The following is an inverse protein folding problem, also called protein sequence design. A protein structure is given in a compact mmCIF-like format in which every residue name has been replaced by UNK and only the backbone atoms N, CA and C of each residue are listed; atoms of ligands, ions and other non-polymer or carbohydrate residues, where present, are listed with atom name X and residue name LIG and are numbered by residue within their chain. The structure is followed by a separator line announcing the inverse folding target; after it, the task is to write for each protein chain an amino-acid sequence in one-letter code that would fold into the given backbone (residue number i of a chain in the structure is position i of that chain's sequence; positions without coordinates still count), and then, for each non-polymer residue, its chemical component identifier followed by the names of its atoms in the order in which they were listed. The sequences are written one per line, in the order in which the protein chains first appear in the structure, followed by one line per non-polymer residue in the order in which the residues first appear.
data_IF_260577229596
#
_entry.id   IF_260577229596
#
_cell.length_a   1.000
_cell.length_b   1.000
_cell.length_c   1.000
_cell.angle_alpha   90.00
_cell.angle_beta   90.00
_cell.angle_gamma   90.00
#
_symmetry.space_group_name_H-M   'P 1'
#
loop_
_entity.id
_entity.type
_entity.pdbx_description
1 polymer ?
#
# COMPACT_ATOMS: atom_id res chain seq x y z
N UNK A 1 12.86 26.69 36.96
CA UNK A 1 12.12 27.29 35.93
C UNK A 1 12.38 26.02 35.14
N UNK A 2 11.81 25.32 34.54
CA UNK A 2 11.64 24.40 33.39
C UNK A 2 12.52 24.76 32.04
N UNK A 3 13.82 23.98 31.90
CA UNK A 3 14.58 24.64 31.04
C UNK A 3 13.71 24.75 29.40
N UNK A 4 12.84 23.79 29.22
CA UNK A 4 12.15 23.48 28.19
C UNK A 4 11.57 24.79 27.45
N UNK A 5 12.01 24.39 25.71
CA UNK A 5 11.65 25.39 24.67
C UNK A 5 10.61 25.04 23.71
N UNK A 6 9.37 25.45 24.24
CA UNK A 6 8.45 25.07 23.62
C UNK A 6 7.23 25.82 22.25
N UNK A 7 7.79 26.90 23.00
CA UNK A 7 6.84 28.08 21.89
C UNK A 7 8.25 29.11 21.34
N UNK A 8 7.75 29.31 20.52
CA UNK A 8 8.66 30.76 20.12
C UNK A 8 8.92 32.20 21.01
N UNK A 9 7.76 32.35 21.93
CA UNK A 9 7.69 33.22 23.19
C UNK A 9 9.11 32.83 24.07
N UNK A 10 9.21 31.68 24.21
CA UNK A 10 10.41 30.85 25.17
C UNK A 10 11.66 31.44 24.54
N UNK A 11 12.12 31.30 23.57
CA UNK A 11 12.89 31.56 22.50
C UNK A 11 13.21 33.23 22.95
N UNK A 12 12.11 33.69 23.22
CA UNK A 12 12.54 35.66 23.00
C UNK A 12 13.14 35.80 24.43
N UNK A 13 12.62 35.02 25.41
CA UNK A 13 13.31 35.43 26.56
C UNK A 13 14.73 34.59 27.02
N UNK A 14 15.26 33.74 26.29
CA UNK A 14 15.90 33.80 26.23
C UNK A 14 17.52 34.64 26.88
N UNK A 15 17.66 34.64 27.75
CA UNK A 15 19.10 35.55 28.35
C UNK A 15 20.60 35.64 27.78
N UNK A 16 20.80 36.15 26.97
CA UNK A 16 21.94 36.14 26.25
C UNK A 16 23.24 36.78 27.21
N UNK A 17 24.21 36.31 27.80
CA UNK A 17 25.05 37.26 28.15
C UNK A 17 26.45 37.76 27.33
N UNK A 18 26.26 39.02 27.08
CA UNK A 18 28.08 39.36 26.41
C UNK A 18 28.68 40.15 27.25
N UNK A 19 29.59 39.91 27.65
CA UNK A 19 30.57 40.42 28.59
C UNK A 19 29.72 40.72 29.89
N UNK A 20 29.69 41.86 30.86
CA UNK A 20 29.23 41.84 31.62
C UNK A 20 27.47 42.07 32.36
N UNK A 21 27.04 42.53 30.85
CA UNK A 21 25.93 42.64 31.26
C UNK A 21 24.86 41.22 29.96
N UNK A 22 23.74 40.85 30.79
CA UNK A 22 22.52 40.18 30.58
C UNK A 22 21.41 40.96 29.77
N UNK A 23 20.81 40.35 28.50
CA UNK A 23 20.08 41.19 27.42
C UNK A 23 19.32 40.05 27.21
N UNK A 24 18.07 39.84 27.22
CA UNK A 24 16.98 38.80 26.33
C UNK A 24 17.16 38.74 24.94
N UNK A 25 16.81 37.35 24.10
CA UNK A 25 16.98 37.75 22.75
C UNK A 25 15.63 38.21 22.02
N UNK A 26 15.00 38.25 22.80
CA UNK A 26 13.84 39.27 22.03
C UNK A 26 13.62 40.79 22.32
N UNK A 27 14.98 41.48 23.04
CA UNK A 27 15.57 42.98 23.16
C UNK A 27 16.16 43.16 22.13
N UNK A 28 16.71 41.97 21.24
CA UNK A 28 17.78 42.08 20.25
C UNK A 28 17.79 42.06 18.56
N UNK A 29 16.64 40.63 18.64
CA UNK A 29 15.82 40.19 17.34
C UNK A 29 14.86 39.97 17.34
N UNK A 30 14.00 39.72 16.49
CA UNK A 30 12.38 39.53 15.96
C UNK A 30 12.65 37.78 15.83
N UNK A 31 12.08 37.52 16.50
CA UNK A 31 11.53 35.84 16.58
C UNK A 31 10.13 35.55 16.08
N UNK A 32 10.29 34.91 15.06
CA UNK A 32 9.11 34.78 14.24
C UNK A 32 8.98 32.86 14.28
N UNK A 33 7.80 32.29 14.61
CA UNK A 33 7.66 31.10 13.57
C UNK A 33 7.05 30.76 12.42
N UNK A 34 7.59 30.65 11.82
CA UNK A 34 7.69 29.99 10.37
C UNK A 34 8.31 29.10 9.59
N UNK A 35 7.67 28.78 8.41
CA UNK A 35 8.22 27.33 7.57
C UNK A 35 9.91 27.67 7.30
N UNK A 36 10.61 26.51 6.94
CA UNK A 36 11.77 26.67 6.71
C UNK A 36 11.79 27.58 4.96
N UNK A 37 12.75 28.70 5.23
CA UNK A 37 13.19 29.31 4.08
C UNK A 37 14.52 29.56 3.50
N UNK A 38 15.44 28.92 2.49
CA UNK A 38 14.69 28.37 1.06
C UNK A 38 14.24 26.78 1.61
N UNK A 39 13.48 26.37 1.25
CA UNK A 39 12.68 25.09 1.24
C UNK A 39 13.45 24.29 0.44
N UNK A 40 13.94 23.15 1.75
CA UNK A 40 14.82 22.28 1.14
C UNK A 40 14.49 21.12 0.49
N UNK A 41 13.47 21.07 0.54
CA UNK A 41 12.36 19.91 -0.25
C UNK A 41 10.71 21.04 -0.68
N UNK A 42 10.75 20.56 -2.02
CA UNK A 42 9.44 20.67 -2.00
C UNK A 42 8.77 19.87 -3.16
N UNK A 43 7.21 19.45 -2.61
CA UNK A 43 6.90 18.33 -3.51
C UNK A 43 5.85 18.91 -3.76
N UNK A 44 5.51 17.98 -5.49
CA UNK A 44 4.37 18.82 -6.61
C UNK A 44 3.34 17.66 -6.80
N UNK A 45 2.65 17.63 -7.32
CA UNK A 45 1.42 16.92 -7.55
C UNK A 45 0.74 17.38 -8.83
N UNK A 46 0.25 17.07 -9.94
CA UNK A 46 -0.09 17.64 -10.41
C UNK A 46 -0.07 19.18 -11.17
N UNK A 47 1.57 20.07 -10.79
CA UNK A 47 1.73 21.10 -10.71
C UNK A 47 1.33 22.09 -10.00
N UNK A 48 0.80 21.51 -8.56
CA UNK A 48 0.29 21.95 -7.76
C UNK A 48 1.16 21.68 -6.36
N UNK A 49 1.97 22.51 -5.54
CA UNK A 49 2.67 22.24 -4.55
C UNK A 49 1.87 21.52 -3.48
N UNK A 50 2.11 20.04 -2.99
CA UNK A 50 1.79 18.72 -2.35
C UNK A 50 2.65 18.52 -0.88
N UNK A 51 2.00 17.98 -0.12
CA UNK A 51 2.43 17.05 0.85
C UNK A 51 2.08 15.48 0.64
N UNK A 52 3.77 14.85 0.63
CA UNK A 52 3.52 13.54 0.21
C UNK A 52 3.08 12.67 1.55
N UNK A 53 2.18 11.67 1.79
CA UNK A 53 2.27 10.96 2.38
C UNK A 53 2.58 9.26 2.12
N UNK A 54 3.66 8.83 2.70
CA UNK A 54 4.02 7.24 2.21
C UNK A 54 3.42 6.36 3.39
N UNK A 55 2.59 5.29 3.09
CA UNK A 55 1.93 4.73 4.22
C UNK A 55 3.02 3.09 3.76
N UNK A 56 3.43 2.58 4.89
CA UNK A 56 4.35 1.63 4.53
C UNK A 56 3.65 0.16 5.40
N UNK A 57 2.91 -0.95 4.80
CA UNK A 57 2.63 -2.35 6.08
C UNK A 57 3.53 -3.04 6.84
N UNK A 58 3.00 -2.74 7.82
CA UNK A 58 3.87 -3.73 9.00
C UNK A 58 4.05 -4.89 8.80
N UNK A 59 5.01 -5.44 8.65
CA UNK A 59 5.67 -7.13 8.69
C UNK A 59 4.49 -8.47 9.52
N UNK A 60 3.89 -9.00 8.96
CA UNK A 60 2.91 -10.37 9.26
C UNK A 60 1.64 -9.58 8.98
N UNK A 61 1.02 -8.13 8.47
CA UNK A 61 0.11 -7.91 8.05
C UNK A 61 -0.45 -8.25 6.56
N UNK A 62 -1.26 -8.48 6.08
CA UNK A 62 -1.95 -8.74 4.87
C UNK A 62 -2.24 -7.56 4.15
N UNK A 63 -1.60 -7.56 2.80
CA UNK A 63 -1.87 -6.21 2.18
C UNK A 63 -3.20 -5.87 1.85
N UNK A 64 -4.44 -6.83 1.50
CA UNK A 64 -5.55 -6.57 1.35
C UNK A 64 -6.50 -5.76 2.67
N UNK A 65 -5.80 -6.57 3.74
CA UNK A 65 -6.32 -5.90 4.71
C UNK A 65 -6.15 -4.19 5.05
N UNK A 66 -4.72 -4.29 5.46
CA UNK A 66 -4.45 -2.93 5.03
C UNK A 66 -5.03 -1.90 4.00
N UNK A 67 -5.00 -3.00 3.07
CA UNK A 67 -5.31 -1.80 1.55
C UNK A 67 -6.83 -0.95 2.32
N UNK A 68 -7.84 -1.76 2.82
CA UNK A 68 -9.17 -1.52 3.34
C UNK A 68 -9.42 -0.36 5.11
N UNK A 69 -8.65 -0.67 5.47
CA UNK A 69 -8.14 -0.01 6.71
C UNK A 69 -7.40 1.35 6.40
N UNK A 70 -6.75 1.27 5.35
CA UNK A 70 -6.23 2.55 4.81
C UNK A 70 -7.33 3.32 4.25
N UNK A 71 -7.76 2.99 3.17
CA UNK A 71 -9.44 3.58 2.40
C UNK A 71 -10.19 3.93 3.52
N UNK A 72 -10.44 3.29 4.51
CA UNK A 72 -11.59 3.91 5.33
C UNK A 72 -10.89 4.99 6.11
N UNK A 73 -9.96 5.04 6.43
CA UNK A 73 -8.80 6.41 7.27
C UNK A 73 -9.14 7.29 6.07
N UNK A 74 -8.68 7.09 5.24
CA UNK A 74 -8.64 8.23 3.94
C UNK A 74 -9.56 9.10 3.76
N UNK A 75 -11.46 7.94 3.66
CA UNK A 75 -12.68 8.92 3.95
C UNK A 75 -12.52 9.40 5.03
N UNK A 76 -12.56 8.79 6.17
CA UNK A 76 -12.88 9.92 6.98
C UNK A 76 -11.60 11.05 7.08
N UNK A 77 -10.35 11.34 7.09
CA UNK A 77 -10.03 12.38 6.28
C UNK A 77 -10.20 13.11 5.64
N UNK A 78 -10.67 12.86 4.30
CA UNK A 78 -10.93 13.49 3.71
C UNK A 78 -12.40 14.68 3.94
N UNK A 79 -13.19 13.90 4.97
CA UNK A 79 -14.05 14.67 5.40
C UNK A 79 -14.02 15.70 6.44
N UNK A 80 -13.06 15.45 7.23
CA UNK A 80 -12.05 16.53 8.17
C UNK A 80 -11.51 17.93 7.32
N UNK A 81 -11.66 17.76 5.89
CA UNK A 81 -10.38 18.59 5.09
C UNK A 81 -11.20 19.91 5.37
N UNK A 82 -10.61 21.25 5.90
CA UNK A 82 -10.74 22.33 5.05
C UNK A 82 -10.93 22.50 3.23
N UNK A 83 -12.15 23.74 2.93
CA UNK A 83 -12.20 23.66 1.96
C UNK A 83 -10.92 23.89 0.88
N UNK A 84 -10.71 23.56 -0.13
CA UNK A 84 -9.75 24.14 -1.09
C UNK A 84 -8.05 23.33 -1.00
N UNK A 85 -8.54 22.11 0.15
CA UNK A 85 -7.61 20.75 0.03
C UNK A 85 -7.78 19.66 -0.56
N UNK A 86 -7.39 19.24 -1.32
CA UNK A 86 -8.02 17.74 -1.69
C UNK A 86 -6.77 16.69 -1.37
N UNK A 87 -7.09 15.51 -1.14
CA UNK A 87 -5.94 14.19 -1.32
C UNK A 87 -6.66 13.35 -2.32
N UNK A 88 -4.94 12.88 -3.07
CA UNK A 88 -5.57 11.90 -3.95
C UNK A 88 -4.03 11.05 -3.67
N UNK A 89 -4.54 10.30 -4.58
CA UNK A 89 -3.90 8.64 -3.82
C UNK A 89 -2.95 8.52 -5.76
N UNK A 90 -1.78 8.49 -5.08
CA UNK A 90 -0.78 8.59 -6.22
C UNK A 90 -0.61 6.85 -6.31
N UNK A 91 -0.49 6.12 -5.63
CA UNK A 91 -0.47 4.75 -5.62
C UNK A 91 -1.05 3.84 -5.16
N UNK A 92 -1.56 2.60 -5.39
CA UNK A 92 -2.16 1.58 -4.62
C UNK A 92 -1.85 0.52 -4.99
N UNK A 93 -0.78 -0.40 -4.12
CA UNK A 93 -0.11 -1.89 -4.63
C UNK A 93 -1.54 -2.76 -4.21
N UNK A 94 -1.81 -2.52 -2.78
CA UNK A 94 -2.86 -3.47 -2.69
C UNK A 94 -4.15 -3.51 -3.83
N UNK A 95 -4.41 -2.50 -4.46
CA UNK A 95 -4.86 -2.54 -5.65
C UNK A 95 -4.95 -3.45 -6.15
N UNK A 96 -3.82 -3.14 -7.15
CA UNK A 96 -3.06 -3.65 -8.03
C UNK A 96 -3.11 -5.73 -7.85
N UNK A 97 -2.69 -5.69 -6.34
CA UNK A 97 -2.79 -7.53 -6.81
C UNK A 97 -4.37 -8.20 -6.38
N UNK A 98 -5.27 -7.18 -6.18
CA UNK A 98 -6.65 -7.65 -5.75
C UNK A 98 -7.25 -7.54 -7.49
N UNK A 99 -6.64 -7.18 -7.89
CA UNK A 99 -7.44 -7.24 -9.82
C UNK A 99 -6.39 -8.48 -10.25
N UNK A 100 -4.78 -8.40 -10.01
CA UNK A 100 -4.56 -9.23 -10.46
C UNK A 100 -4.88 -11.08 -10.27
N UNK A 101 -5.50 -10.68 -8.77
CA UNK A 101 -5.93 -12.23 -8.37
C UNK A 101 -7.60 -12.14 -9.16
N UNK A 102 -8.51 -11.57 -9.37
CA UNK A 102 -9.67 -11.61 -9.68
C UNK A 102 -9.07 -11.96 -10.83
N UNK A 103 -8.28 -11.26 -12.18
CA UNK A 103 -8.20 -11.77 -13.66
C UNK A 103 -7.85 -12.89 -13.68
N UNK A 104 -6.91 -13.59 -12.59
CA UNK A 104 -6.44 -14.50 -12.65
C UNK A 104 -7.61 -16.09 -12.37
N UNK A 105 -8.05 -15.72 -11.26
CA UNK A 105 -9.39 -16.62 -11.29
C UNK A 105 -10.57 -16.61 -12.32
N UNK A 106 -10.62 -15.27 -13.20
CA UNK A 106 -11.41 -15.52 -14.24
C UNK A 106 -11.24 -16.33 -15.49
N UNK A 107 -9.45 -15.78 -15.46
CA UNK A 107 -8.60 -17.00 -16.61
C UNK A 107 -8.59 -18.54 -16.25
N UNK A 108 -8.27 -18.19 -14.81
CA UNK A 108 -8.16 -20.22 -14.43
C UNK A 108 -10.08 -20.74 -14.83
N UNK A 109 -10.99 -19.65 -15.03
CA UNK A 109 -12.18 -20.35 -14.54
C UNK A 109 -12.82 -20.85 -16.61
N UNK A 110 -12.18 -19.75 -17.34
CA UNK A 110 -12.22 -20.01 -18.43
C UNK A 110 -11.76 -21.43 -18.91
N UNK A 111 -10.32 -21.49 -18.79
CA UNK A 111 -9.24 -22.52 -19.11
C UNK A 111 -9.86 -24.01 -18.74
N UNK A 112 -10.43 -24.23 -17.61
CA UNK A 112 -11.30 -25.07 -16.97
C UNK A 112 -12.32 -25.57 -17.77
N UNK A 113 -13.17 -24.68 -18.11
CA UNK A 113 -14.40 -24.70 -18.94
C UNK A 113 -14.04 -25.18 -20.38
N UNK A 114 -13.14 -24.77 -20.37
CA UNK A 114 -12.51 -25.51 -22.43
C UNK A 114 -12.13 -26.58 -22.03
N UNK A 115 -11.17 -26.90 -21.17
CA UNK A 115 -10.53 -28.45 -20.77
C UNK A 115 -11.92 -29.77 -20.82
N UNK A 116 -12.76 -28.82 -19.77
CA UNK A 116 -13.56 -30.24 -19.56
C UNK A 116 -14.70 -30.16 -20.90
N UNK A 117 -14.72 -29.36 -21.45
CA UNK A 117 -15.72 -29.09 -22.88
C UNK A 117 -14.60 -30.33 -23.92
N UNK A 118 -13.21 -29.58 -24.32
CA UNK A 118 -12.68 -30.70 -25.06
C UNK A 118 -12.74 -31.77 -24.50
N UNK A 119 -12.21 -32.27 -23.42
CA UNK A 119 -12.28 -33.73 -22.62
C UNK A 119 -13.58 -34.14 -22.51
N UNK A 120 -14.93 -34.02 -22.24
CA UNK A 120 -15.75 -34.25 -22.51
C UNK A 120 -16.48 -34.96 -24.36
N UNK A 121 -15.98 -33.91 -24.73
CA UNK A 121 -16.20 -34.56 -26.64
C UNK A 121 -15.65 -34.96 -26.62
N UNK A 122 -13.87 -35.71 -26.56
CA UNK A 122 -12.67 -36.15 -26.89
C UNK A 122 -13.08 -37.40 -26.48
N UNK A 123 -12.86 -37.65 -24.98
CA UNK A 123 -12.24 -39.18 -24.32
C UNK A 123 -13.84 -39.17 -23.51
N UNK A 124 -14.85 -38.42 -23.45
CA UNK A 124 -16.08 -39.04 -22.40
C UNK A 124 -16.02 -38.36 -21.13
N UNK A 125 -17.62 -38.79 -20.78
CA UNK A 125 -17.90 -38.13 -19.22
C UNK A 125 -16.77 -38.84 -18.49
N UNK A 126 -16.38 -39.44 -17.70
CA UNK A 126 -15.61 -40.12 -16.62
C UNK A 126 -14.42 -39.47 -17.01
N UNK A 127 -13.84 -39.24 -17.91
CA UNK A 127 -12.32 -38.43 -17.79
C UNK A 127 -12.57 -37.42 -17.76
N UNK A 128 -13.45 -36.33 -18.35
CA UNK A 128 -13.84 -35.15 -17.77
C UNK A 128 -14.06 -34.76 -16.40
N UNK A 129 -15.01 -35.65 -15.89
CA UNK A 129 -15.00 -35.46 -14.34
C UNK A 129 -13.53 -35.74 -13.40
N UNK A 130 -12.49 -36.69 -13.95
CA UNK A 130 -11.63 -36.79 -12.91
C UNK A 130 -10.64 -35.48 -13.15
N UNK A 131 -10.46 -34.82 -14.31
CA UNK A 131 -9.85 -33.34 -14.66
C UNK A 131 -10.58 -32.49 -13.75
N UNK A 132 -11.94 -32.50 -13.57
CA UNK A 132 -12.64 -31.45 -13.33
C UNK A 132 -12.23 -31.37 -11.62
N UNK A 133 -12.22 -32.47 -10.79
CA UNK A 133 -11.72 -32.75 -9.36
C UNK A 133 -10.43 -32.44 -9.47
N UNK A 134 -9.44 -33.34 -10.10
CA UNK A 134 -8.16 -32.92 -9.92
C UNK A 134 -7.21 -31.49 -10.03
N UNK A 135 -7.94 -30.67 -10.72
CA UNK A 135 -7.01 -29.40 -11.02
C UNK A 135 -7.74 -28.29 -10.05
N UNK A 136 -8.52 -28.28 -8.97
CA UNK A 136 -8.93 -27.80 -7.70
C UNK A 136 -8.55 -28.36 -6.61
N UNK A 137 -8.25 -29.40 -6.75
CA UNK A 137 -7.31 -30.85 -5.33
C UNK A 137 -5.89 -29.74 -5.78
N UNK A 138 -5.47 -29.79 -7.15
CA UNK A 138 -3.92 -29.74 -6.93
C UNK A 138 -3.56 -28.05 -6.64
N UNK A 139 -4.48 -27.37 -7.21
CA UNK A 139 -4.32 -25.66 -6.83
C UNK A 139 -4.26 -25.60 -5.47
N UNK A 140 -5.56 -26.20 -4.11
CA UNK A 140 -5.40 -26.26 -3.28
C UNK A 140 -4.53 -26.79 -2.76
N UNK A 141 -3.70 -27.83 -2.85
CA UNK A 141 -2.51 -28.06 -2.71
C UNK A 141 -1.18 -27.60 -2.51
N UNK A 142 -0.98 -26.47 -3.97
CA UNK A 142 -0.01 -25.34 -4.46
C UNK A 142 -0.17 -24.60 -3.31
N UNK A 143 -1.55 -24.00 -2.55
CA UNK A 143 -1.70 -23.23 -2.05
C UNK A 143 -1.31 -22.98 -0.35
N UNK A 144 -1.78 -24.40 -0.29
CA UNK A 144 -1.27 -24.93 1.22
C UNK A 144 0.43 -25.23 1.15
N UNK A 145 0.93 -25.51 0.18
CA UNK A 145 2.33 -25.62 0.70
C UNK A 145 2.83 -24.45 0.47
N UNK A 146 2.44 -23.33 -0.44
CA UNK A 146 2.59 -21.64 -0.20
C UNK A 146 2.75 -21.01 0.98
N UNK A 147 1.32 -21.53 1.58
CA UNK A 147 1.26 -20.62 2.86
C UNK A 147 1.94 -21.43 4.18
N UNK A 148 2.40 -22.44 3.86
CA UNK A 148 3.27 -22.86 5.01
C UNK A 148 4.99 -22.55 4.65
N UNK A 149 5.31 -22.12 3.92
CA UNK A 149 6.66 -21.93 2.79
C UNK A 149 6.60 -20.29 3.03
N UNK A 150 5.24 -19.41 3.04
CA UNK A 150 5.35 -18.24 3.35
C UNK A 150 6.00 -17.69 2.35
N UNK A 151 5.08 -17.79 0.84
CA UNK A 151 5.10 -17.35 -0.29
C UNK A 151 3.81 -17.05 -0.28
N UNK A 152 3.72 -15.44 -0.54
CA UNK A 152 2.90 -14.73 -1.16
C UNK A 152 2.08 -14.52 -2.28
N UNK A 153 0.84 -14.98 -2.59
CA UNK A 153 -0.07 -14.42 -3.98
C UNK A 153 0.59 -13.25 -4.58
N UNK A 154 1.71 -12.88 -5.43
CA UNK A 154 1.55 -11.82 -6.27
C UNK A 154 1.83 -12.04 -7.75
N UNK A 155 1.75 -10.99 -8.83
CA UNK A 155 1.75 -11.41 -10.12
C UNK A 155 3.11 -12.53 -10.80
N UNK A 156 3.93 -12.42 -10.10
CA UNK A 156 4.99 -13.35 -10.46
C UNK A 156 4.38 -14.52 -10.08
N UNK A 157 3.82 -14.95 -8.71
CA UNK A 157 3.59 -16.32 -8.41
C UNK A 157 2.02 -16.71 -9.26
N UNK A 158 1.26 -15.65 -9.65
CA UNK A 158 -0.03 -16.21 -10.06
C UNK A 158 0.37 -16.14 -11.58
N UNK A 159 1.18 -16.01 -12.11
CA UNK A 159 2.00 -15.99 -13.49
C UNK A 159 2.68 -17.39 -13.46
N UNK A 160 2.96 -18.16 -12.72
CA UNK A 160 3.68 -19.13 -12.48
C UNK A 160 2.55 -19.75 -12.23
N UNK A 161 1.63 -20.08 -11.47
CA UNK A 161 0.46 -20.85 -11.34
C UNK A 161 -0.14 -21.07 -12.97
N UNK A 162 -0.40 -20.20 -13.54
CA UNK A 162 -1.16 -20.32 -14.84
C UNK A 162 0.08 -20.97 -15.84
N UNK A 163 0.79 -21.04 -15.61
CA UNK A 163 1.88 -21.83 -16.60
C UNK A 163 1.78 -23.45 -16.34
N UNK A 164 2.22 -23.50 -15.00
CA UNK A 164 2.13 -25.15 -14.47
C UNK A 164 0.97 -25.49 -14.33
N UNK A 165 -0.40 -24.97 -14.75
CA UNK A 165 -1.87 -25.33 -14.77
C UNK A 165 -2.15 -25.53 -16.35
N UNK A 166 -1.52 -24.40 -17.11
CA UNK A 166 -1.31 -25.24 -18.52
C UNK A 166 -0.65 -26.34 -19.10
N UNK A 167 0.51 -26.90 -18.06
CA UNK A 167 0.92 -28.27 -18.50
C UNK A 167 0.95 -29.25 -17.32
N UNK A 168 -0.12 -28.88 -16.60
CA UNK A 168 -1.14 -29.89 -16.03
C UNK A 168 -1.83 -30.81 -16.60
N UNK A 169 -2.37 -29.79 -17.73
CA UNK A 169 -3.79 -31.13 -18.10
C UNK A 169 -3.36 -31.00 -19.76
N UNK A 170 -2.02 -31.06 -19.82
CA UNK A 170 -1.29 -31.36 -21.44
C UNK A 170 -1.10 -32.93 -20.66
#
# INVERSE_FOLDING_TARGET
VEGDVAKAADIRELRLRAGGQVTRLGDIATVTSGLEDPFQRKYRFNGHDSVQLGVVMAKGFKVTDVGKDVEATYKHFEEALPYGVSVDQISDQPGVVTDAVAEFMHALGEALLIVLVVSFLSIGWRSGLVIAIAIPLVLAATFAIMYEIGIDLQRISLGALIIALGLLVD
#
